data_IF_195958336238
#
_entry.id   IF_195958336238
#
_cell.length_a   1.000
_cell.length_b   1.000
_cell.length_c   1.000
_cell.angle_alpha   90.00
_cell.angle_beta   90.00
_cell.angle_gamma   90.00
#
_symmetry.space_group_name_H-M   'P 1'
#
loop_
_entity.id
_entity.type
_entity.pdbx_description
1 polymer ?
#
# COMPACT_ATOMS: atom_id res chain seq x y z
N UNK A 1 -6.05 -14.46 1.14
CA UNK A 1 -6.30 -15.73 2.23
C UNK A 1 -6.37 -15.36 3.79
N UNK A 2 -5.13 -14.96 4.10
CA UNK A 2 -4.90 -14.92 5.83
C UNK A 2 -6.34 -13.99 6.61
N UNK A 3 -6.87 -13.15 6.14
CA UNK A 3 -8.08 -11.65 6.32
C UNK A 3 -9.17 -12.65 6.58
N UNK A 4 -9.32 -13.53 5.22
CA UNK A 4 -10.72 -14.26 4.84
C UNK A 4 -10.10 -15.29 6.20
N UNK A 5 -9.74 -15.90 6.20
CA UNK A 5 -9.36 -17.02 7.57
C UNK A 5 -10.05 -16.54 8.97
N UNK A 6 -8.78 -15.10 9.28
CA UNK A 6 -9.11 -14.51 10.17
C UNK A 6 -10.30 -14.44 10.61
N UNK A 7 -11.23 -14.05 9.66
CA UNK A 7 -12.48 -13.24 9.91
C UNK A 7 -13.71 -14.96 10.32
N UNK A 8 -13.47 -15.96 9.57
CA UNK A 8 -14.18 -17.35 9.65
C UNK A 8 -13.55 -17.98 10.80
N UNK A 9 -12.35 -18.31 11.28
CA UNK A 9 -12.10 -18.78 13.05
C UNK A 9 -12.12 -17.85 14.21
N UNK A 10 -12.12 -16.71 13.76
CA UNK A 10 -11.77 -15.78 15.00
C UNK A 10 -12.87 -16.08 15.98
N UNK A 11 -12.43 -16.40 17.39
CA UNK A 11 -13.95 -16.18 18.38
C UNK A 11 -14.16 -15.03 18.41
N UNK A 12 -15.75 -14.82 18.84
CA UNK A 12 -16.19 -13.74 19.04
C UNK A 12 -15.74 -13.48 20.32
N UNK A 13 -16.15 -12.22 20.80
CA UNK A 13 -15.22 -11.52 22.08
C UNK A 13 -16.80 -11.51 23.19
N UNK A 14 -16.88 -11.87 24.53
CA UNK A 14 -18.19 -11.90 25.32
C UNK A 14 -18.34 -10.40 25.52
N UNK A 15 -18.16 -9.18 25.49
CA UNK A 15 -17.90 -7.96 25.33
C UNK A 15 -18.50 -7.31 24.05
N UNK A 16 -17.41 -7.56 23.15
CA UNK A 16 -17.48 -6.79 21.74
C UNK A 16 -18.16 -7.92 20.98
N UNK A 17 -18.88 -8.72 20.81
CA UNK A 17 -19.12 -9.68 20.23
C UNK A 17 -18.83 -9.49 18.86
N UNK A 18 -19.45 -9.58 17.75
CA UNK A 18 -18.68 -9.36 16.23
C UNK A 18 -18.14 -8.89 16.10
N UNK A 19 -17.54 -7.06 17.05
CA UNK A 19 -17.06 -5.91 16.89
C UNK A 19 -15.46 -6.55 16.88
N UNK A 20 -14.95 -7.83 17.67
CA UNK A 20 -13.88 -8.22 18.34
C UNK A 20 -13.30 -9.10 16.93
N UNK A 21 -13.90 -8.76 15.65
CA UNK A 21 -13.14 -8.98 14.51
C UNK A 21 -12.50 -7.74 13.63
N UNK A 22 -12.89 -6.55 14.10
CA UNK A 22 -12.36 -5.61 13.42
C UNK A 22 -10.77 -5.56 13.25
N UNK A 23 -10.19 -5.89 14.38
CA UNK A 23 -8.63 -5.48 14.61
C UNK A 23 -8.18 -6.95 13.50
N UNK A 24 -9.16 -7.65 12.83
CA UNK A 24 -8.15 -8.78 11.97
C UNK A 24 -7.93 -8.04 10.85
N UNK A 25 -8.81 -6.73 10.41
CA UNK A 25 -8.58 -6.48 9.08
C UNK A 25 -8.21 -5.07 9.16
N UNK A 26 -8.37 -4.56 10.66
CA UNK A 26 -8.31 -3.13 10.76
C UNK A 26 -6.73 -3.28 10.55
N UNK A 27 -5.79 -3.85 11.24
CA UNK A 27 -4.64 -3.94 11.88
C UNK A 27 -3.21 -4.68 10.96
N UNK A 28 -3.11 -5.26 10.03
CA UNK A 28 -3.17 -5.73 8.97
C UNK A 28 -3.53 -4.73 7.67
N UNK A 29 -4.31 -3.63 7.55
CA UNK A 29 -4.49 -2.44 6.79
C UNK A 29 -3.72 -1.12 7.43
N UNK A 30 -3.17 -1.37 8.70
CA UNK A 30 -2.68 -0.57 9.14
C UNK A 30 -1.14 -0.80 8.84
N UNK A 31 -0.70 -1.88 8.87
CA UNK A 31 0.63 -2.19 8.83
C UNK A 31 0.90 -2.11 7.39
N UNK A 32 -0.04 -1.98 6.31
CA UNK A 32 0.23 -2.68 4.83
C UNK A 32 0.54 -0.96 4.49
N UNK A 33 -0.33 -0.40 4.96
CA UNK A 33 -0.44 1.79 4.66
C UNK A 33 1.46 1.79 4.95
N UNK A 34 1.56 1.87 6.36
CA UNK A 34 3.22 2.18 6.63
C UNK A 34 4.18 1.18 6.11
N UNK A 35 4.03 0.23 5.54
CA UNK A 35 5.12 -0.83 4.75
C UNK A 35 5.19 -0.14 3.07
N UNK A 36 3.94 0.12 2.41
CA UNK A 36 3.87 0.93 1.30
C UNK A 36 4.60 1.89 1.64
N UNK A 37 4.25 3.27 2.79
CA UNK A 37 5.34 4.55 2.88
C UNK A 37 6.30 3.86 2.65
N UNK A 38 7.53 3.11 3.53
CA UNK A 38 8.57 2.78 3.72
C UNK A 38 8.92 2.09 2.20
N UNK A 39 8.36 1.78 1.35
CA UNK A 39 9.26 1.15 0.49
C UNK A 39 8.85 2.40 -0.69
N UNK A 40 8.33 3.52 -0.40
CA UNK A 40 8.50 4.78 -1.38
C UNK A 40 9.84 5.43 -0.58
N UNK A 41 9.93 5.29 0.81
CA UNK A 41 10.99 6.19 1.03
C UNK A 41 13.17 5.56 0.54
N UNK A 42 12.68 4.45 -0.02
CA UNK A 42 13.99 3.93 -0.63
C UNK A 42 14.11 4.29 -1.65
N UNK A 43 15.65 5.07 -1.68
CA UNK A 43 16.22 5.65 -2.72
C UNK A 43 16.72 5.11 -4.25
N UNK A 44 15.83 5.40 -5.12
CA UNK A 44 16.33 4.67 -6.43
C UNK A 44 17.37 5.73 -7.51
N UNK A 45 18.25 5.20 -7.87
CA UNK A 45 18.81 6.19 -8.59
C UNK A 45 18.03 6.18 -9.82
N UNK A 46 18.04 7.45 -10.24
CA UNK A 46 17.46 8.11 -11.43
C UNK A 46 17.65 7.00 -12.71
N UNK A 47 18.69 7.15 -12.91
CA UNK A 47 19.74 6.51 -14.11
C UNK A 47 19.29 4.69 -14.39
N UNK A 48 18.63 4.46 -13.16
CA UNK A 48 18.35 2.60 -13.26
C UNK A 48 17.43 2.77 -14.54
N UNK A 49 16.88 1.53 -15.27
CA UNK A 49 16.09 1.28 -16.34
C UNK A 49 14.57 0.92 -15.33
N UNK A 50 14.96 0.35 -13.94
CA UNK A 50 13.63 0.26 -12.97
C UNK A 50 12.60 1.94 -12.66
N UNK A 51 13.24 2.56 -12.68
CA UNK A 51 13.00 4.06 -12.21
C UNK A 51 11.35 4.47 -12.56
N UNK A 52 11.09 3.76 -13.79
CA UNK A 52 9.75 4.16 -14.53
C UNK A 52 9.00 3.20 -13.29
N UNK A 53 8.88 2.21 -13.44
CA UNK A 53 8.66 1.26 -12.28
C UNK A 53 8.69 1.77 -11.04
N UNK A 54 9.54 2.57 -10.70
CA UNK A 54 9.47 3.24 -9.33
C UNK A 54 8.67 4.48 -9.06
N UNK A 55 8.02 4.72 -9.92
CA UNK A 55 7.15 5.75 -10.24
C UNK A 55 5.68 5.62 -9.66
N UNK A 56 5.60 4.27 -9.49
CA UNK A 56 3.61 3.93 -9.64
C UNK A 56 3.81 3.62 -8.08
N UNK A 57 5.17 3.32 -7.49
CA UNK A 57 5.14 3.26 -6.01
C UNK A 57 4.36 3.83 -5.03
N UNK A 58 3.92 5.04 -5.45
CA UNK A 58 3.44 6.17 -5.03
C UNK A 58 1.75 5.98 -4.80
N UNK A 59 1.79 5.43 -5.85
CA UNK A 59 0.11 4.99 -6.35
C UNK A 59 -0.39 4.30 -5.13
N UNK A 60 0.39 2.90 -5.53
CA UNK A 60 -0.25 1.95 -4.86
C UNK A 60 -0.16 1.71 -2.73
N UNK A 61 0.77 2.80 -2.27
CA UNK A 61 0.00 3.63 -1.27
C UNK A 61 -0.65 3.94 -0.57
N UNK A 62 -1.56 4.57 -1.39
CA UNK A 62 -2.62 5.74 -1.58
C UNK A 62 -3.43 5.02 -1.58
N UNK A 63 -3.66 4.08 -2.38
CA UNK A 63 -4.89 2.90 -2.18
C UNK A 63 -4.52 2.31 -0.78
N UNK A 64 -3.72 1.79 -0.11
CA UNK A 64 -3.53 1.59 0.94
C UNK A 64 -4.17 2.26 2.35
N UNK A 65 -3.95 3.24 2.09
CA UNK A 65 -4.21 4.80 2.82
C UNK A 65 -5.99 4.67 2.69
N UNK A 66 -6.39 4.92 1.66
CA UNK A 66 -7.59 5.12 1.53
C UNK A 66 -8.17 3.53 1.72
N UNK A 67 -8.06 2.40 1.38
CA UNK A 67 -8.58 0.91 2.15
C UNK A 67 -8.85 1.66 3.64
N UNK A 68 -7.53 1.65 4.28
CA UNK A 68 -7.43 1.92 5.97
C UNK A 68 -9.03 2.77 6.42
N UNK A 69 -8.47 4.26 6.00
CA UNK A 69 -9.24 5.16 6.20
C UNK A 69 -10.72 5.03 6.26
N UNK A 70 -11.41 4.82 5.23
CA UNK A 70 -12.42 3.50 4.99
C UNK A 70 -13.17 2.96 5.58
N UNK A 71 -12.32 1.83 5.94
CA UNK A 71 -12.40 0.74 6.41
C UNK A 71 -12.54 1.39 7.92
N UNK A 72 -11.82 1.88 8.67
CA UNK A 72 -11.63 2.70 9.57
C UNK A 72 -13.67 3.37 10.10
N UNK A 73 -13.65 4.47 8.96
CA UNK A 73 -14.69 5.15 9.11
C UNK A 73 -16.47 4.18 9.18
N UNK A 74 -16.48 3.14 8.57
CA UNK A 74 -17.29 2.59 8.57
C UNK A 74 -17.32 1.78 10.05
N UNK A 75 -16.14 0.88 10.62
CA UNK A 75 -16.31 0.21 11.30
C UNK A 75 -15.58 1.38 12.97
N UNK A 76 -15.73 2.79 12.66
CA UNK A 76 -15.99 3.43 13.96
C UNK A 76 -17.06 3.06 14.53
N UNK A 77 -18.93 3.23 13.84
CA UNK A 77 -19.39 3.43 14.12
C UNK A 77 -20.16 2.54 15.40
N UNK A 78 -19.59 0.95 14.96
CA UNK A 78 -19.93 -0.14 15.97
C UNK A 78 -19.59 0.06 17.41
N UNK A 79 -17.67 0.76 16.96
CA UNK A 79 -16.76 0.76 18.40
C UNK A 79 -16.91 2.28 19.17
N UNK A 80 -17.46 3.12 18.66
CA UNK A 80 -17.66 4.14 19.54
C UNK A 80 -18.74 5.21 19.04
N UNK A 81 -19.30 4.76 18.48
CA UNK A 81 -21.22 5.29 18.31
C UNK A 81 -20.91 6.27 17.01
N UNK A 82 -19.91 6.89 16.06
CA UNK A 82 -19.58 7.82 15.62
C UNK A 82 -18.75 6.52 14.07
N UNK A 83 -18.78 7.66 12.82
CA UNK A 83 -17.65 7.19 11.92
C UNK A 83 -16.74 7.72 11.82
N UNK A 84 -16.57 8.72 12.80
CA UNK A 84 -15.44 9.84 12.75
C UNK A 84 -15.43 10.12 14.38
N UNK A 85 -13.46 10.24 14.85
CA UNK A 85 -13.15 10.78 16.16
C UNK A 85 -12.04 11.78 15.46
N UNK A 86 -11.86 12.66 15.97
CA UNK A 86 -10.40 13.67 15.93
C UNK A 86 -9.43 13.84 17.12
N UNK A 87 -9.35 12.49 17.15
CA UNK A 87 -7.90 11.90 17.67
C UNK A 87 -7.00 12.08 17.39
N UNK A 88 -5.64 12.05 18.20
CA UNK A 88 -4.25 12.08 18.11
C UNK A 88 -4.04 11.15 16.61
N UNK A 89 -4.19 10.31 16.72
CA UNK A 89 -3.97 8.78 16.04
C UNK A 89 -4.54 8.74 15.07
N UNK A 90 -5.73 9.25 14.41
CA UNK A 90 -6.43 9.10 13.50
C UNK A 90 -5.94 10.50 12.46
N UNK A 91 -5.81 11.50 13.27
CA UNK A 91 -5.64 13.04 12.53
C UNK A 91 -3.97 12.90 12.24
N UNK A 92 -2.98 12.25 12.81
CA UNK A 92 -2.14 11.91 12.56
C UNK A 92 -1.78 10.61 11.15
N UNK A 93 -2.57 9.79 10.93
CA UNK A 93 -2.75 9.14 10.28
C UNK A 93 -3.31 9.61 8.66
N UNK A 94 -4.57 10.70 8.73
CA UNK A 94 -4.95 11.58 8.13
C UNK A 94 -3.76 12.25 7.28
N UNK A 95 -3.05 13.24 7.96
CA UNK A 95 -2.25 13.80 7.72
C UNK A 95 -0.52 13.12 7.00
N UNK A 96 -0.57 12.04 7.33
CA UNK A 96 0.44 10.66 6.47
C UNK A 96 -0.28 10.61 5.00
N UNK A 97 -1.55 10.27 5.10
CA UNK A 97 -2.26 10.57 3.94
C UNK A 97 -2.57 11.68 3.28
N UNK A 98 -2.28 12.83 3.57
CA UNK A 98 -1.96 14.18 2.62
C UNK A 98 -0.65 14.49 2.26
N UNK A 99 0.24 14.09 2.92
CA UNK A 99 1.75 14.05 2.82
C UNK A 99 1.51 13.25 1.63
N UNK A 100 1.10 12.15 1.22
CA UNK A 100 1.52 10.74 0.48
C UNK A 100 0.41 10.94 -1.09
N UNK A 101 -0.96 11.77 -0.71
CA UNK A 101 -1.80 12.95 -1.78
C UNK A 101 -0.67 13.86 -2.58
N UNK A 102 0.01 14.54 -1.83
CA UNK A 102 0.79 15.77 -2.23
C UNK A 102 2.02 15.20 -2.85
N UNK A 103 2.41 14.19 -2.79
CA UNK A 103 3.77 13.55 -3.05
C UNK A 103 3.00 12.99 -4.38
N UNK A 104 1.99 12.25 -4.67
CA UNK A 104 1.45 11.83 -5.70
C UNK A 104 1.28 13.34 -7.29
N UNK A 105 0.53 14.23 -6.37
CA UNK A 105 0.32 15.41 -7.17
C UNK A 105 1.68 16.31 -8.09
N UNK A 106 2.98 16.37 -6.77
CA UNK A 106 4.21 17.02 -6.90
C UNK A 106 4.82 16.14 -7.87
N UNK A 107 4.93 14.74 -7.88
CA UNK A 107 5.08 14.03 -9.36
C UNK A 107 4.70 14.79 -10.59
N UNK A 108 3.49 15.40 -10.76
CA UNK A 108 3.51 16.32 -12.29
C UNK A 108 4.32 17.62 -12.26
N UNK A 109 4.71 17.97 -11.29
CA UNK A 109 5.83 19.27 -11.12
C UNK A 109 6.96 19.01 -12.01
N UNK A 110 7.49 20.31 -12.38
CA UNK A 110 9.02 20.18 -12.68
C UNK A 110 9.53 20.61 -11.80
N UNK A 111 9.50 21.77 -10.91
CA UNK A 111 10.04 21.33 -9.05
C UNK A 111 9.85 20.06 -8.94
N UNK A 112 11.43 19.58 -8.26
CA UNK A 112 10.82 18.73 -7.00
C UNK A 112 10.44 18.45 -5.85
N UNK A 113 9.69 18.94 -5.66
CA UNK A 113 8.98 18.96 -4.25
C UNK A 113 8.48 17.40 -3.54
N UNK A 114 7.88 16.51 -4.33
CA UNK A 114 7.41 15.29 -3.90
C UNK A 114 8.42 14.57 -3.30
N UNK A 115 9.87 14.23 -3.57
CA UNK A 115 10.65 14.21 -2.35
C UNK A 115 10.86 14.61 -1.40
N UNK A 116 10.58 15.52 -1.28
CA UNK A 116 10.97 16.28 0.09
C UNK A 116 9.85 15.88 0.75
N UNK A 117 8.37 16.51 0.52
CA UNK A 117 7.24 16.07 1.28
C UNK A 117 7.43 14.64 1.82
N UNK A 118 7.59 13.69 0.82
CA UNK A 118 7.09 12.23 1.37
C UNK A 118 8.80 11.79 2.44
N UNK A 119 9.41 12.36 2.35
CA UNK A 119 11.07 12.38 3.16
C UNK A 119 10.44 13.07 4.78
N UNK A 120 9.41 13.97 4.57
CA UNK A 120 8.71 14.58 5.94
C UNK A 120 7.94 13.79 6.73
N UNK A 121 7.14 13.12 6.14
CA UNK A 121 5.97 11.47 7.22
C UNK A 121 6.70 11.17 7.69
N UNK A 122 7.70 10.49 7.45
CA UNK A 122 8.42 9.30 8.88
C UNK A 122 8.74 9.79 10.05
N UNK A 123 8.36 11.22 10.01
CA UNK A 123 8.55 12.32 11.26
C UNK A 123 6.97 11.84 12.34
N UNK A 124 5.91 11.98 11.17
CA UNK A 124 4.58 11.31 11.86
C UNK A 124 4.45 9.71 11.68
N UNK A 125 5.39 9.04 11.69
CA UNK A 125 4.85 7.52 12.31
C UNK A 125 5.00 7.35 13.45
N UNK A 126 6.63 8.04 14.29
CA UNK A 126 6.55 8.15 16.13
C UNK A 126 5.15 8.33 16.38
N UNK A 127 4.75 9.68 16.08
CA UNK A 127 2.97 10.51 16.58
C UNK A 127 1.96 9.30 16.27
N UNK A 128 2.20 8.82 15.31
CA UNK A 128 0.76 7.64 14.93
C UNK A 128 1.22 6.63 16.49
N UNK A 129 2.08 5.64 16.46
CA UNK A 129 2.38 5.02 16.91
C UNK A 129 2.40 5.47 18.57
N UNK A 130 3.24 6.47 19.03
CA UNK A 130 3.38 6.34 20.93
C UNK A 130 1.76 7.61 21.16
N UNK A 131 1.00 7.99 19.95
CA UNK A 131 -0.23 9.01 20.00
C UNK A 131 -1.27 8.55 21.84
N UNK A 132 -1.12 6.79 21.25
CA UNK A 132 -2.03 6.38 22.52
C UNK A 132 -1.65 6.43 23.73
N UNK A 133 -0.34 6.15 24.16
CA UNK A 133 0.57 6.99 25.09
C UNK A 133 0.66 8.29 25.37
N UNK A 134 0.94 9.07 25.10
CA UNK A 134 1.12 10.65 24.56
C UNK A 134 -0.11 11.10 24.85
N UNK A 135 -1.68 10.69 24.34
CA UNK A 135 -3.19 11.07 24.68
C UNK A 135 -3.58 10.83 25.23
N UNK A 136 -5.32 11.06 26.08
CA UNK A 136 -6.13 10.20 26.53
C UNK A 136 -6.96 9.56 25.06
N UNK A 137 -6.28 8.83 24.42
CA UNK A 137 -6.82 8.64 23.08
C UNK A 137 -8.22 7.86 23.04
N UNK A 138 -9.50 7.60 22.32
CA UNK A 138 -9.90 6.53 22.54
C UNK A 138 -9.90 5.77 22.20
N UNK A 139 -8.58 5.03 21.42
CA UNK A 139 -7.77 3.77 21.35
C UNK A 139 -7.40 3.49 23.13
N UNK A 140 -8.16 2.06 23.05
CA UNK A 140 -7.25 1.35 24.41
C UNK A 140 -5.71 0.84 23.50
N UNK A 141 -4.82 0.74 24.67
CA UNK A 141 -3.53 0.52 24.58
C UNK A 141 -3.15 -0.93 23.94
N UNK A 142 -2.30 -1.18 23.43
CA UNK A 142 -1.93 -2.30 22.55
C UNK A 142 -1.96 -3.63 23.26
N UNK A 143 -2.66 -4.45 22.78
CA UNK A 143 -2.59 -5.96 23.57
C UNK A 143 -1.95 -6.68 23.59
N UNK A 144 -0.83 -6.71 22.40
CA UNK A 144 -0.05 -7.24 21.81
C UNK A 144 1.67 -6.36 21.85
N UNK A 145 2.12 -7.02 23.03
CA UNK A 145 3.67 -6.03 23.20
C UNK A 145 4.69 -6.95 22.59
N UNK A 146 6.08 -6.41 23.11
CA UNK A 146 7.13 -7.20 23.00
C UNK A 146 7.42 -7.79 24.06
N UNK A 147 7.19 -7.29 25.15
CA UNK A 147 7.04 -8.61 26.88
C UNK A 147 5.79 -9.22 27.10
N UNK A 148 5.03 -9.62 26.42
CA UNK A 148 3.57 -10.22 26.58
C UNK A 148 2.15 -9.83 26.07
N UNK A 149 1.30 -10.38 25.99
CA UNK A 149 0.32 -10.34 25.27
C UNK A 149 -0.87 -10.61 26.46
N UNK A 150 -1.88 -9.36 26.72
CA UNK A 150 -3.12 -9.44 27.90
C UNK A 150 -4.30 -10.13 27.07
N UNK A 151 -4.25 -10.27 25.88
CA UNK A 151 -5.33 -10.87 25.17
C UNK A 151 -5.36 -12.47 25.42
N UNK A 152 -6.30 -13.10 25.14
CA UNK A 152 -6.22 -14.88 25.27
C UNK A 152 -5.65 -14.83 24.38
N UNK A 153 -4.90 -16.50 23.75
CA UNK A 153 -3.81 -16.85 23.16
C UNK A 153 -4.42 -16.88 21.84
N UNK A 154 -5.57 -17.94 21.83
CA UNK A 154 -6.86 -18.30 20.10
C UNK A 154 -6.65 -16.75 19.79
N UNK A 155 -7.09 -15.10 20.41
CA UNK A 155 -6.69 -14.09 19.68
C UNK A 155 -5.72 -13.61 18.86
N UNK A 156 -4.52 -13.14 19.69
CA UNK A 156 -3.06 -12.75 18.64
C UNK A 156 -2.77 -13.61 17.00
N UNK A 157 -3.26 -15.52 17.45
CA UNK A 157 -2.95 -15.90 16.36
C UNK A 157 -2.81 -15.90 14.71
N UNK A 158 -4.57 -14.95 14.75
CA UNK A 158 -4.91 -14.54 13.48
C UNK A 158 -4.16 -13.34 13.22
N UNK A 159 -4.06 -12.53 14.08
CA UNK A 159 -3.28 -10.97 13.62
C UNK A 159 -1.57 -11.58 13.23
N UNK A 160 -1.21 -12.36 13.94
CA UNK A 160 0.06 -12.66 13.70
C UNK A 160 0.20 -13.00 12.39
N UNK A 161 -0.77 -13.74 12.39
CA UNK A 161 -0.89 -14.84 10.77
C UNK A 161 -0.74 -13.40 9.59
N UNK A 162 -1.91 -12.67 9.84
CA UNK A 162 -1.77 -11.63 8.52
C UNK A 162 -0.34 -10.83 8.75
N UNK A 163 0.19 -10.40 10.20
CA UNK A 163 1.56 -9.96 10.00
C UNK A 163 2.44 -10.37 8.94
N UNK A 164 2.54 -11.90 9.46
CA UNK A 164 3.64 -12.99 8.69
C UNK A 164 3.63 -12.70 7.12
N UNK A 165 2.03 -12.26 6.59
CA UNK A 165 1.72 -12.57 5.22
C UNK A 165 1.80 -11.13 4.62
N UNK A 166 1.57 -10.02 5.33
CA UNK A 166 2.05 -8.82 4.44
C UNK A 166 2.84 -8.25 3.67
N UNK A 167 3.98 -8.44 4.27
CA UNK A 167 5.24 -8.19 3.45
C UNK A 167 4.63 -8.90 1.71
N UNK A 168 4.75 -10.22 2.31
CA UNK A 168 4.47 -10.91 0.98
C UNK A 168 3.41 -10.49 0.07
N UNK A 169 2.50 -9.68 0.50
CA UNK A 169 1.50 -8.91 -0.54
C UNK A 169 2.13 -7.81 -0.70
N UNK A 170 2.53 -7.11 -0.16
CA UNK A 170 3.28 -5.71 -1.14
C UNK A 170 4.18 -6.11 -2.36
N UNK A 171 5.16 -7.15 -1.87
CA UNK A 171 5.92 -7.78 -2.85
C UNK A 171 5.21 -8.22 -4.26
N UNK A 172 4.20 -9.06 -3.93
CA UNK A 172 3.54 -9.63 -4.97
C UNK A 172 2.99 -8.34 -6.03
N UNK A 173 2.39 -7.55 -5.19
CA UNK A 173 2.04 -6.08 -6.05
C UNK A 173 3.22 -5.41 -6.68
N UNK A 174 4.22 -5.25 -6.13
CA UNK A 174 5.09 -4.92 -6.98
C UNK A 174 5.54 -5.76 -7.84
N UNK A 175 5.80 -6.59 -7.71
CA UNK A 175 6.16 -7.55 -9.01
C UNK A 175 5.04 -7.88 -10.25
N UNK A 176 3.92 -7.70 -9.78
CA UNK A 176 2.57 -7.60 -10.72
C UNK A 176 2.35 -5.98 -11.55
N UNK A 177 3.08 -4.76 -11.08
CA UNK A 177 3.16 -3.91 -11.83
C UNK A 177 4.32 -3.69 -12.25
N UNK A 178 5.54 -4.43 -12.10
CA UNK A 178 6.49 -4.58 -12.81
C UNK A 178 6.19 -5.32 -13.83
N UNK A 179 5.60 -6.94 -14.19
CA UNK A 179 5.26 -7.52 -14.95
C UNK A 179 4.25 -7.03 -15.95
N UNK A 180 3.38 -5.32 -15.57
CA UNK A 180 2.35 -5.04 -16.47
C UNK A 180 3.03 -3.74 -17.19
N UNK A 181 3.80 -3.37 -16.62
CA UNK A 181 4.72 -2.24 -17.41
C UNK A 181 5.67 -2.71 -18.56
N UNK A 182 6.63 -3.72 -17.74
CA UNK A 182 7.65 -4.38 -19.01
C UNK A 182 6.64 -4.44 -20.48
N UNK A 183 5.72 -4.84 -20.65
CA UNK A 183 5.21 -4.99 -22.13
C UNK A 183 4.63 -3.91 -22.54
N UNK A 184 4.33 -2.84 -21.83
CA UNK A 184 4.37 -1.25 -22.11
C UNK A 184 5.10 -0.69 -22.29
N UNK A 185 6.69 -0.71 -22.32
CA UNK A 185 7.95 -0.63 -22.35
C UNK A 185 8.79 -1.15 -23.84
N UNK A 186 8.09 -2.35 -23.85
CA UNK A 186 8.19 -3.44 -25.00
C UNK A 186 7.91 -2.79 -26.22
N UNK A 187 6.30 -1.56 -26.09
CA UNK A 187 5.26 -1.24 -27.03
C UNK A 187 5.99 0.03 -27.11
N UNK A 188 6.55 0.46 -26.75
CA UNK A 188 7.00 1.97 -26.71
C UNK A 188 7.52 2.52 -28.07
N UNK A 189 8.24 3.56 -28.15
CA UNK A 189 8.47 3.82 -29.44
C UNK A 189 10.17 3.39 -30.16
N UNK A 190 10.87 2.88 -28.79
CA UNK A 190 12.36 2.12 -28.95
C UNK A 190 12.03 1.21 -29.58
N UNK A 191 11.13 0.00 -29.93
CA UNK A 191 11.09 -0.78 -31.11
C UNK A 191 10.65 -0.06 -32.26
N UNK A 192 9.84 0.70 -32.49
CA UNK A 192 9.79 1.37 -33.65
C UNK A 192 11.37 2.11 -34.00
N UNK A 193 12.13 2.49 -33.32
CA UNK A 193 13.40 2.91 -33.11
C UNK A 193 14.59 1.74 -33.97
N UNK A 194 13.98 0.65 -33.22
CA UNK A 194 15.22 -0.90 -33.28
C UNK A 194 14.80 -1.57 -34.42
N UNK A 195 12.92 -1.55 -35.06
CA UNK A 195 13.06 -1.70 -36.09
C UNK A 195 13.09 -1.04 -37.41
N UNK A 196 13.41 0.30 -37.23
CA UNK A 196 13.92 1.53 -38.48
C UNK A 196 15.78 1.62 -38.17
N UNK A 197 16.00 0.70 -37.16
CA UNK A 197 17.56 0.50 -37.62
C UNK A 197 17.94 -0.70 -37.72
N UNK A 198 17.31 -1.96 -37.36
CA UNK A 198 17.38 -3.48 -38.14
C UNK A 198 16.91 -3.69 -39.56
N UNK A 199 16.34 -2.49 -40.43
CA UNK A 199 15.74 -2.88 -41.51
C UNK A 199 14.76 -3.91 -41.54
N UNK A 200 13.67 -4.51 -40.88
CA UNK A 200 13.01 -5.50 -40.48
C UNK A 200 12.16 -5.22 -41.70
N UNK A 201 11.40 -5.69 -42.25
CA UNK A 201 10.76 -5.07 -43.28
C UNK A 201 8.88 -5.65 -42.48
N UNK A 202 7.81 -5.06 -42.44
CA UNK A 202 6.54 -5.14 -41.74
C UNK A 202 6.16 -6.30 -42.72
N UNK A 203 5.22 -7.36 -41.94
CA UNK A 203 5.16 -8.55 -42.23
C UNK A 203 3.28 -8.55 -43.50
N UNK A 204 3.07 -7.11 -43.64
CA UNK A 204 2.38 -6.99 -44.72
C UNK A 204 3.64 -6.87 -46.29
N UNK A 205 4.38 -7.05 -46.70
CA UNK A 205 5.43 -6.92 -47.65
C UNK A 205 6.11 -8.04 -47.55
N UNK A 206 5.95 -8.97 -46.75
CA UNK A 206 5.91 -10.31 -47.21
C UNK A 206 5.19 -11.56 -47.87
N UNK A 207 3.82 -11.03 -47.79
CA UNK A 207 2.36 -11.29 -48.11
C UNK A 207 2.61 -11.07 -50.01
N UNK A 208 3.31 -9.64 -49.92
CA UNK A 208 2.72 -9.11 -51.60
C UNK A 208 4.01 -9.71 -52.07
N UNK A 209 4.77 -9.96 -51.80
CA UNK A 209 6.23 -10.91 -52.53
C UNK A 209 5.62 -12.10 -52.73
N UNK A 210 4.82 -12.99 -52.16
CA UNK A 210 5.07 -14.53 -52.24
C UNK A 210 3.81 -14.55 -52.88
N UNK A 211 2.61 -13.56 -53.31
CA UNK A 211 1.86 -13.68 -54.51
C UNK A 211 2.30 -13.25 -55.55
N UNK A 212 3.10 -12.82 -55.86
CA UNK A 212 3.89 -12.42 -57.20
C UNK A 212 4.75 -13.51 -57.99
N UNK A 213 4.93 -14.62 -57.45
CA UNK A 213 5.18 -15.43 -57.86
C UNK A 213 4.93 -17.03 -57.77
N UNK A 214 3.37 -16.69 -57.53
CA UNK A 214 2.61 -18.15 -58.02
C UNK A 214 2.10 -18.12 -59.37
#
# INVERSE_FOLDING_TARGET
MAIHLSLRVAPLDLQQGGNSRIPYVHVPAARMSILAYKHVLVPINKTSPLSSLFRNRYRNGCFFYVVYLSYWGVSGRPMWGTFWVWDARLTSVLISFLIYMGALRFQKLPIEPAPISIRAGPIDIPIIKSSVNWWNTSHQPGSISRYGTSIHVPMPIPILSNFANSPFSTRILFVLETRLLIPSFLESPLTEEIEAQEGIPKPSSLAESLCIHG
#
